data_IF_053220681177
#
_entry.id   IF_053220681177
#
_cell.length_a   1.000
_cell.length_b   1.000
_cell.length_c   1.000
_cell.angle_alpha   90.00
_cell.angle_beta   90.00
_cell.angle_gamma   90.00
#
_symmetry.space_group_name_H-M   'P 1'
#
loop_
_entity.id
_entity.type
_entity.pdbx_description
1 polymer ?
#
# COMPACT_ATOMS: atom_id res chain seq x y z
N UNK A 1 2.23 63.00 10.79
CA UNK A 1 1.44 61.82 10.97
C UNK A 1 3.13 60.64 11.00
N UNK A 2 2.94 60.28 12.34
CA UNK A 2 4.69 59.70 11.84
C UNK A 2 4.38 57.75 11.97
N UNK A 3 4.62 57.14 10.90
CA UNK A 3 4.93 55.65 10.98
C UNK A 3 5.58 55.47 11.91
N UNK A 4 4.90 54.22 12.73
CA UNK A 4 5.40 53.87 13.87
C UNK A 4 6.79 52.31 13.54
N UNK A 5 7.48 52.69 13.69
CA UNK A 5 8.97 51.84 13.70
C UNK A 5 8.66 50.65 14.00
N UNK A 6 9.72 49.88 12.90
CA UNK A 6 9.75 48.31 12.95
C UNK A 6 10.92 48.04 13.99
N UNK A 7 9.69 47.94 15.09
CA UNK A 7 10.60 47.06 16.34
C UNK A 7 10.21 46.04 16.18
N UNK A 8 9.73 44.64 15.26
CA UNK A 8 9.39 43.43 14.78
C UNK A 8 10.24 42.31 14.87
N UNK A 9 11.68 42.79 14.56
CA UNK A 9 12.76 41.81 14.52
C UNK A 9 13.40 41.29 15.78
N UNK A 10 14.13 42.49 16.03
CA UNK A 10 14.66 41.83 17.71
C UNK A 10 13.90 40.95 18.49
N UNK A 11 12.39 41.66 18.99
CA UNK A 11 10.87 40.56 19.64
C UNK A 11 10.33 39.51 19.67
N UNK A 12 11.43 39.29 18.21
CA UNK A 12 11.16 37.72 17.06
C UNK A 12 12.22 36.92 17.42
N UNK A 13 13.20 37.52 17.43
CA UNK A 13 14.77 36.55 17.55
C UNK A 13 14.60 35.98 18.97
N UNK A 14 13.81 36.74 20.48
CA UNK A 14 14.23 36.18 21.71
C UNK A 14 13.20 35.44 21.94
N UNK A 15 11.99 35.26 21.30
CA UNK A 15 10.90 34.43 21.37
C UNK A 15 11.57 32.68 20.57
N UNK A 16 12.58 32.90 20.07
CA UNK A 16 12.86 31.54 19.96
C UNK A 16 13.40 30.72 20.81
N UNK A 17 13.85 31.42 21.84
CA UNK A 17 14.66 30.82 22.98
C UNK A 17 13.61 30.50 24.35
N UNK A 18 12.07 30.48 24.28
CA UNK A 18 11.23 30.67 24.87
C UNK A 18 10.34 29.24 24.40
N UNK A 19 10.45 28.00 24.21
CA UNK A 19 9.78 27.19 24.35
C UNK A 19 7.75 27.50 24.76
N UNK A 20 6.97 27.06 23.66
CA UNK A 20 5.52 27.28 24.20
C UNK A 20 5.26 26.15 25.19
N UNK A 21 4.62 26.63 26.07
CA UNK A 21 4.45 25.43 27.00
C UNK A 21 3.93 24.19 26.53
N UNK A 22 3.37 23.80 25.46
CA UNK A 22 3.01 22.44 24.89
C UNK A 22 3.83 22.10 23.90
N UNK A 23 5.16 22.12 23.57
CA UNK A 23 6.08 21.96 23.11
C UNK A 23 7.13 21.73 24.32
N UNK A 24 6.93 21.37 25.48
CA UNK A 24 8.34 20.94 26.59
C UNK A 24 7.88 19.48 26.65
N UNK A 25 6.81 18.54 26.19
CA UNK A 25 6.44 17.02 26.07
C UNK A 25 5.48 16.81 25.54
N UNK A 26 5.02 15.73 24.89
CA UNK A 26 3.99 14.90 24.33
C UNK A 26 4.29 15.25 22.74
N UNK A 27 3.65 14.76 21.98
CA UNK A 27 3.85 14.75 20.47
C UNK A 27 4.72 15.90 19.59
N UNK A 28 3.90 17.43 20.50
CA UNK A 28 4.30 18.86 20.12
C UNK A 28 6.07 18.83 20.44
N UNK A 29 6.11 18.36 20.86
CA UNK A 29 7.91 18.54 21.21
C UNK A 29 8.75 17.23 20.86
N UNK A 30 8.37 16.47 19.94
CA UNK A 30 9.13 15.69 19.55
C UNK A 30 9.37 15.83 17.83
N UNK A 31 10.53 15.16 17.69
CA UNK A 31 11.68 16.03 16.06
C UNK A 31 10.92 15.60 15.35
N UNK A 32 10.06 14.87 15.32
CA UNK A 32 9.23 14.01 14.11
C UNK A 32 8.17 14.57 13.58
N UNK A 33 7.35 15.08 14.81
CA UNK A 33 5.97 15.94 14.34
C UNK A 33 5.95 17.28 13.77
N UNK A 34 4.95 16.87 12.57
CA UNK A 34 4.67 17.82 11.78
C UNK A 34 3.29 18.16 11.72
N UNK A 35 3.15 19.58 11.69
CA UNK A 35 1.96 20.41 11.67
C UNK A 35 1.07 20.00 10.48
N UNK A 36 -0.45 19.60 10.57
CA UNK A 36 -1.17 19.12 9.54
C UNK A 36 -1.89 19.91 8.88
N UNK A 37 -1.34 21.37 8.63
CA UNK A 37 -1.68 22.53 7.55
C UNK A 37 -0.86 22.80 6.81
N UNK A 38 -0.70 21.96 5.68
CA UNK A 38 -0.02 22.79 4.60
C UNK A 38 0.05 23.98 4.28
N UNK A 39 1.31 24.85 3.87
CA UNK A 39 0.85 26.03 3.14
C UNK A 39 0.44 26.00 1.57
N UNK A 40 -0.84 26.93 1.29
CA UNK A 40 -1.07 27.04 -0.31
C UNK A 40 -0.33 26.73 -0.85
N UNK A 41 1.20 27.07 -0.64
CA UNK A 41 2.24 26.89 -1.88
C UNK A 41 3.00 26.11 -1.92
N UNK A 42 2.58 25.15 -0.93
CA UNK A 42 3.18 23.70 -0.72
C UNK A 42 2.62 22.73 -1.52
N UNK A 43 1.15 22.64 -0.89
CA UNK A 43 0.06 21.90 -1.50
C UNK A 43 -1.07 22.11 -2.85
N UNK A 44 -0.99 21.20 -3.54
CA UNK A 44 -1.76 21.65 -5.08
C UNK A 44 -1.56 22.98 -5.56
N UNK A 45 -0.06 23.56 -5.67
CA UNK A 45 -0.06 24.43 -6.45
C UNK A 45 -0.45 24.43 -7.89
N UNK A 46 -0.73 23.20 -8.32
CA UNK A 46 -1.27 23.24 -9.70
C UNK A 46 -2.70 22.25 -9.10
N UNK A 47 -4.14 23.57 -10.05
CA UNK A 47 -5.28 22.58 -10.10
C UNK A 47 -5.19 21.39 -10.81
N UNK A 48 -6.06 20.27 -10.37
CA UNK A 48 -6.41 19.02 -11.14
C UNK A 48 -6.68 18.93 -12.45
N UNK A 49 -7.52 20.11 -12.71
CA UNK A 49 -7.95 20.35 -13.93
C UNK A 49 -7.20 21.44 -14.85
N UNK A 50 -5.46 20.97 -14.59
CA UNK A 50 -4.53 22.80 -15.09
C UNK A 50 -3.43 21.92 -14.95
N UNK A 51 -2.90 20.49 -15.28
CA UNK A 51 -1.79 19.64 -14.75
C UNK A 51 -0.63 20.48 -15.95
N UNK A 52 0.31 20.05 -15.24
CA UNK A 52 1.69 20.68 -15.66
C UNK A 52 2.15 20.13 -17.08
N UNK A 53 1.52 18.60 -16.74
CA UNK A 53 2.27 17.60 -18.16
C UNK A 53 1.06 17.15 -18.66
N UNK A 54 0.82 16.88 -20.16
CA UNK A 54 -0.23 15.62 -20.98
C UNK A 54 0.54 14.77 -20.25
N UNK A 55 -0.50 13.65 -19.57
CA UNK A 55 -0.47 12.30 -18.97
C UNK A 55 -0.80 11.46 -20.44
N UNK A 56 -0.25 10.38 -21.33
CA UNK A 56 -0.16 9.37 -21.59
C UNK A 56 -0.91 8.05 -21.44
N UNK A 57 -2.03 7.67 -20.98
CA UNK A 57 -1.90 6.62 -19.98
C UNK A 57 -1.85 5.20 -21.12
N UNK A 58 -1.33 4.45 -21.26
CA UNK A 58 -1.09 3.30 -22.04
C UNK A 58 -2.20 2.42 -21.65
N UNK A 59 -2.32 1.88 -23.11
CA UNK A 59 -3.79 0.81 -22.69
C UNK A 59 -3.61 -0.53 -22.87
N UNK A 60 -3.07 -0.61 -23.65
CA UNK A 60 -1.95 -2.21 -24.11
C UNK A 60 -0.37 -2.38 -24.73
N UNK A 61 -0.21 -3.92 -24.35
CA UNK A 61 1.21 -3.53 -24.22
C UNK A 61 1.45 -3.58 -25.80
N UNK A 62 3.01 -2.96 -25.82
CA UNK A 62 4.00 -2.76 -27.14
C UNK A 62 3.43 -4.04 -28.24
N UNK A 63 3.80 -5.29 -27.41
CA UNK A 63 3.32 -6.53 -28.53
C UNK A 63 2.15 -6.96 -29.02
N UNK A 64 1.15 -6.36 -27.90
CA UNK A 64 -0.10 -6.87 -28.77
C UNK A 64 -1.24 -5.42 -29.74
N UNK A 65 0.10 -4.97 -30.01
CA UNK A 65 -0.76 -3.37 -30.83
C UNK A 65 -0.52 -3.70 -32.08
N UNK A 66 0.61 -4.71 -32.20
CA UNK A 66 0.51 -5.14 -34.16
C UNK A 66 0.29 -6.66 -34.04
N UNK A 67 0.34 -7.40 -33.23
CA UNK A 67 0.30 -8.80 -33.04
C UNK A 67 -1.39 -8.79 -32.41
N UNK A 68 -2.41 -8.42 -33.44
CA UNK A 68 -3.45 -8.45 -32.89
C UNK A 68 -4.67 -9.94 -32.70
N UNK A 69 -3.62 -10.90 -32.46
CA UNK A 69 -4.52 -12.31 -32.59
C UNK A 69 -5.28 -12.77 -31.26
N UNK A 70 -6.96 -12.73 -31.27
CA UNK A 70 -6.54 -12.85 -29.88
C UNK A 70 -7.57 -14.06 -29.35
N UNK A 71 -7.12 -14.96 -30.50
CA UNK A 71 -7.16 -16.40 -29.91
C UNK A 71 -6.25 -17.24 -28.58
N UNK A 72 -5.58 -16.52 -29.04
CA UNK A 72 -3.82 -16.85 -27.90
C UNK A 72 -4.48 -16.24 -26.90
N UNK A 73 -4.65 -14.77 -27.06
CA UNK A 73 -4.79 -13.77 -25.55
C UNK A 73 -6.05 -14.23 -25.03
N UNK A 74 -7.25 -15.19 -25.71
CA UNK A 74 -8.61 -15.17 -24.62
C UNK A 74 -8.57 -15.99 -23.71
N UNK A 75 -7.93 -15.89 -22.75
CA UNK A 75 -8.25 -16.04 -21.51
C UNK A 75 -9.08 -16.73 -20.60
N UNK A 76 -10.76 -15.93 -21.05
CA UNK A 76 -12.15 -16.25 -20.78
C UNK A 76 -12.31 -17.22 -21.56
N UNK A 77 -12.50 -18.05 -22.78
CA UNK A 77 -12.67 -19.16 -23.38
C UNK A 77 -11.39 -20.10 -23.44
N UNK A 78 -9.82 -19.70 -23.54
CA UNK A 78 -8.87 -20.67 -23.05
C UNK A 78 -9.03 -21.26 -22.11
N UNK A 79 -9.88 -22.34 -21.38
CA UNK A 79 -10.15 -22.98 -20.26
C UNK A 79 -10.31 -24.66 -20.74
N UNK A 80 -9.85 -25.42 -19.48
CA UNK A 80 -10.25 -26.96 -20.26
C UNK A 80 -11.35 -26.50 -20.03
N UNK A 81 -12.40 -28.08 -21.02
CA UNK A 81 -13.86 -28.37 -20.72
C UNK A 81 -14.00 -28.89 -19.69
N UNK A 82 -15.47 -28.86 -18.88
CA UNK A 82 -15.89 -29.55 -18.19
C UNK A 82 -15.61 -31.03 -17.94
N UNK A 83 -15.31 -31.96 -17.75
CA UNK A 83 -15.20 -33.44 -16.95
C UNK A 83 -15.80 -33.80 -16.53
N UNK A 84 -17.06 -34.27 -16.61
CA UNK A 84 -17.75 -34.92 -15.98
C UNK A 84 -18.19 -36.28 -15.86
N UNK A 85 -17.42 -37.21 -14.34
CA UNK A 85 -17.29 -38.45 -14.40
C UNK A 85 -18.02 -38.88 -13.26
N UNK A 86 -19.21 -40.50 -13.48
CA UNK A 86 -20.24 -40.88 -12.64
C UNK A 86 -18.95 -41.94 -11.85
N UNK A 87 -18.89 -41.81 -10.40
CA UNK A 87 -18.82 -43.08 -9.59
C UNK A 87 -19.58 -43.98 -9.12
N UNK A 88 -19.68 -45.12 -9.27
CA UNK A 88 -20.43 -46.26 -9.02
C UNK A 88 -19.84 -46.79 -7.45
N UNK A 89 -20.97 -47.26 -6.62
CA UNK A 89 -20.50 -48.07 -5.57
C UNK A 89 -19.14 -48.75 -5.85
N UNK A 90 -19.02 -50.14 -6.66
CA UNK A 90 -17.71 -50.59 -7.08
C UNK A 90 -16.34 -49.54 -7.65
N UNK A 91 -16.43 -48.55 -7.75
CA UNK A 91 -15.53 -47.57 -8.12
C UNK A 91 -15.07 -46.81 -6.88
N UNK A 92 -15.56 -46.70 -5.86
CA UNK A 92 -15.08 -46.33 -4.69
C UNK A 92 -15.07 -47.17 -3.69
N UNK A 93 -15.63 -48.36 -3.38
CA UNK A 93 -14.69 -49.71 -2.69
C UNK A 93 -13.47 -49.56 -2.75
N UNK A 94 -13.48 -49.40 -4.09
CA UNK A 94 -11.50 -49.92 -5.00
C UNK A 94 -11.14 -48.96 -4.68
N UNK A 95 -11.03 -47.37 -4.84
CA UNK A 95 -10.54 -46.75 -4.51
C UNK A 95 -10.15 -46.53 -2.60
N UNK A 96 -11.10 -47.05 -2.06
CA UNK A 96 -11.25 -47.04 -0.54
C UNK A 96 -9.56 -48.42 -0.31
N UNK A 97 -10.11 -49.09 -0.91
CA UNK A 97 -9.53 -50.38 -0.68
C UNK A 97 -8.18 -50.44 -1.05
N UNK A 98 -7.55 -49.34 -2.24
CA UNK A 98 -6.40 -48.78 -2.83
C UNK A 98 -5.80 -47.31 -1.92
N UNK A 99 -6.40 -46.98 -0.86
CA UNK A 99 -6.09 -45.75 -0.40
C UNK A 99 -5.26 -45.65 0.94
N UNK A 100 -4.33 -45.58 1.16
CA UNK A 100 -3.62 -45.68 2.49
C UNK A 100 -2.92 -43.95 2.98
N UNK A 101 -2.72 -43.98 4.03
CA UNK A 101 -2.51 -42.20 4.38
C UNK A 101 -1.04 -42.44 4.80
N UNK A 102 -0.08 -41.46 4.66
CA UNK A 102 0.89 -40.81 4.80
C UNK A 102 0.76 -39.23 5.37
N UNK A 103 1.99 -38.84 5.94
CA UNK A 103 1.87 -37.75 7.06
C UNK A 103 1.68 -36.53 5.66
N UNK A 104 2.05 -36.77 4.35
CA UNK A 104 1.98 -35.45 3.48
C UNK A 104 0.38 -35.91 2.79
N UNK A 105 -0.64 -36.71 3.20
CA UNK A 105 -1.76 -36.97 2.63
C UNK A 105 -2.55 -35.78 3.16
N UNK A 106 -2.42 -35.23 4.48
CA UNK A 106 -3.14 -34.57 5.31
C UNK A 106 -2.75 -33.22 4.91
N UNK A 107 -3.93 -32.37 4.79
CA UNK A 107 -4.18 -30.87 4.27
C UNK A 107 -3.10 -29.84 5.32
N UNK A 108 -2.41 -29.13 4.54
CA UNK A 108 -1.23 -28.82 5.58
C UNK A 108 -1.83 -27.46 6.83
N UNK A 109 -1.99 -27.41 7.56
CA UNK A 109 -2.46 -26.68 9.10
C UNK A 109 -1.85 -25.24 8.20
N UNK A 110 -2.52 -23.79 8.25
CA UNK A 110 -2.35 -22.78 8.28
C UNK A 110 -2.15 -22.14 9.36
N UNK A 111 -0.87 -22.48 10.14
CA UNK A 111 -0.45 -22.20 11.46
C UNK A 111 -0.22 -20.32 11.64
N UNK A 112 -0.48 -19.82 12.43
CA UNK A 112 -0.18 -18.18 12.35
C UNK A 112 1.21 -18.44 13.25
N UNK A 113 2.06 -17.10 13.16
CA UNK A 113 3.58 -16.95 13.61
C UNK A 113 3.01 -16.77 15.07
N UNK A 114 3.91 -17.27 16.23
CA UNK A 114 3.56 -16.34 17.37
C UNK A 114 4.34 -14.70 16.98
N UNK A 115 3.35 -13.64 17.00
CA UNK A 115 4.05 -12.79 16.76
C UNK A 115 4.40 -11.56 18.32
N UNK A 116 5.77 -10.88 18.39
CA UNK A 116 6.19 -10.61 19.52
C UNK A 116 6.19 -8.95 18.95
N UNK A 117 4.96 -8.23 19.46
CA UNK A 117 4.63 -6.43 18.91
C UNK A 117 6.11 -5.70 19.42
N UNK A 118 6.69 -5.23 18.63
CA UNK A 118 7.55 -3.93 18.63
C UNK A 118 7.16 -2.84 17.80
N UNK A 119 7.59 -2.00 18.24
CA UNK A 119 6.43 -0.53 17.58
C UNK A 119 7.40 -0.24 16.63
N UNK A 120 9.12 -0.45 16.43
CA UNK A 120 10.03 0.07 15.68
C UNK A 120 10.94 -0.85 15.08
N UNK A 121 10.24 -2.16 14.90
CA UNK A 121 11.32 -2.89 15.10
C UNK A 121 11.80 -2.81 13.54
N UNK A 122 10.65 -2.42 12.59
CA UNK A 122 10.65 -2.46 10.96
C UNK A 122 11.21 -1.24 10.56
N UNK A 123 12.70 -1.29 9.85
CA UNK A 123 12.86 -0.10 9.20
C UNK A 123 12.98 1.14 10.65
N UNK A 124 12.99 1.15 11.42
CA UNK A 124 13.31 1.96 13.17
C UNK A 124 11.79 2.83 12.48
N UNK A 125 10.49 2.20 12.10
CA UNK A 125 9.33 3.02 12.39
C UNK A 125 9.09 3.54 11.18
N UNK A 126 10.24 3.44 10.45
CA UNK A 126 9.66 4.37 9.08
C UNK A 126 10.29 2.88 7.72
N UNK A 127 8.56 2.93 7.00
CA UNK A 127 8.98 2.17 5.86
C UNK A 127 9.23 3.26 4.19
N UNK A 128 10.35 3.30 3.99
CA UNK A 128 10.82 3.88 2.69
C UNK A 128 9.90 3.44 1.56
#
# INVERSE_FOLDING_TARGET
MAKPATTSGLFQTLKRFIKLPWEITGPCADPEYRSSLPSALEYRVHSPATPKFKPIVPTSNPETVYDIKYYTRDQRRNRPPIKRTILKKADVEKMMKEKTFEVSDFPSVYLTAKVEEDYNARGGGYQK
#
